data_IF_064497809192
#
_entry.id   IF_064497809192
#
_cell.length_a   1.000
_cell.length_b   1.000
_cell.length_c   1.000
_cell.angle_alpha   90.00
_cell.angle_beta   90.00
_cell.angle_gamma   90.00
#
_symmetry.space_group_name_H-M   'P 1'
#
loop_
_entity.id
_entity.type
_entity.pdbx_description
1 polymer ?
#
# COMPACT_ATOMS: atom_id res chain seq x y z
N UNK A 1 -14.96 -21.96 0.88
CA UNK A 1 -14.29 -21.89 1.02
C UNK A 1 -13.92 -20.09 0.95
N UNK A 2 -13.62 -19.20 1.53
CA UNK A 2 -13.29 -17.96 1.44
C UNK A 2 -12.27 -17.53 0.38
N UNK A 3 -12.61 -16.72 -0.31
CA UNK A 3 -11.59 -16.23 -1.44
C UNK A 3 -10.03 -15.61 -1.03
N UNK A 4 -9.11 -16.14 -1.48
CA UNK A 4 -7.80 -15.39 -1.30
C UNK A 4 -7.40 -14.43 -2.06
N UNK A 5 -8.07 -14.36 -2.87
CA UNK A 5 -7.72 -13.09 -3.98
C UNK A 5 -8.19 -11.57 -3.52
N UNK A 6 -6.61 -11.49 -3.39
CA UNK A 6 -6.53 -9.37 -3.50
C UNK A 6 -7.84 -8.62 -3.46
N UNK A 7 -8.60 -9.01 -4.61
CA UNK A 7 -9.42 -8.02 -5.32
C UNK A 7 -10.65 -8.47 -5.21
N UNK A 8 -10.88 -9.58 -4.35
CA UNK A 8 -12.26 -10.16 -4.07
C UNK A 8 -12.56 -10.97 -2.45
N UNK A 9 -11.18 -10.98 -1.81
CA UNK A 9 -11.04 -11.08 -0.33
C UNK A 9 -11.96 -10.11 0.57
N UNK A 10 -12.66 -10.18 1.28
CA UNK A 10 -13.36 -9.54 2.17
C UNK A 10 -12.67 -8.94 3.34
N UNK A 11 -11.20 -9.71 3.74
CA UNK A 11 -10.70 -9.59 4.92
C UNK A 11 -9.89 -11.14 5.19
N UNK A 12 -8.66 -11.05 6.10
CA UNK A 12 -7.84 -12.37 6.48
C UNK A 12 -8.55 -13.71 6.58
N UNK A 13 -8.63 -14.20 6.03
CA UNK A 13 -9.61 -15.48 6.17
C UNK A 13 -9.78 -16.22 7.99
N UNK A 14 -10.97 -16.54 8.28
CA UNK A 14 -11.40 -16.53 9.37
C UNK A 14 -10.63 -17.25 10.34
N UNK A 15 -9.65 -18.42 10.01
CA UNK A 15 -8.97 -19.00 10.95
C UNK A 15 -7.69 -18.18 11.44
N UNK A 16 -7.24 -17.25 10.50
CA UNK A 16 -6.40 -16.02 10.96
C UNK A 16 -7.09 -15.10 11.89
N UNK A 17 -8.16 -14.96 12.40
CA UNK A 17 -8.97 -13.94 13.07
C UNK A 17 -8.46 -14.02 14.82
N UNK A 18 -8.05 -15.22 14.50
CA UNK A 18 -8.05 -15.44 16.12
C UNK A 18 -7.44 -14.67 17.37
N UNK A 19 -5.93 -13.86 16.99
CA UNK A 19 -5.90 -12.91 17.55
C UNK A 19 -6.56 -11.71 17.67
N UNK A 20 -7.11 -11.06 16.06
CA UNK A 20 -7.85 -10.01 15.85
C UNK A 20 -8.88 -10.03 17.00
N UNK A 21 -9.44 -11.44 16.93
CA UNK A 21 -11.02 -11.57 18.05
C UNK A 21 -10.32 -11.18 19.51
N UNK A 22 -9.37 -11.11 20.22
CA UNK A 22 -8.78 -11.56 21.37
C UNK A 22 -8.23 -9.80 21.53
N UNK A 23 -7.52 -9.67 20.54
CA UNK A 23 -7.23 -8.05 20.64
C UNK A 23 -7.84 -7.21 19.18
N UNK A 24 -9.32 -6.40 19.43
CA UNK A 24 -9.57 -5.72 18.53
C UNK A 24 -8.98 -4.18 18.49
N UNK A 25 -9.45 -3.58 17.39
CA UNK A 25 -8.24 -2.42 16.34
C UNK A 25 -8.77 -1.68 17.60
N UNK A 26 -9.71 -1.35 18.77
CA UNK A 26 -10.03 -0.60 19.58
C UNK A 26 -9.22 -0.60 20.58
N UNK A 27 -8.23 -1.38 20.92
CA UNK A 27 -7.80 -1.94 21.99
C UNK A 27 -6.58 -1.49 22.00
N UNK A 28 -5.79 -1.12 20.82
CA UNK A 28 -4.39 -1.11 20.58
C UNK A 28 -3.64 0.16 21.10
N UNK A 29 -3.87 1.30 20.68
CA UNK A 29 -3.32 2.40 21.20
C UNK A 29 -2.92 2.35 22.53
N UNK A 30 -4.18 1.83 23.30
CA UNK A 30 -3.81 1.73 24.88
C UNK A 30 -2.60 0.66 25.21
N UNK A 31 -2.63 -0.22 24.55
CA UNK A 31 -2.03 -2.42 24.83
C UNK A 31 -0.55 -1.51 25.60
N UNK A 32 -0.34 -2.09 26.12
CA UNK A 32 1.39 -2.33 27.08
C UNK A 32 2.05 -3.07 25.88
N UNK A 33 1.94 -3.52 25.09
CA UNK A 33 2.81 -4.39 24.43
C UNK A 33 2.61 -3.49 22.99
N UNK A 34 2.21 -2.44 22.87
CA UNK A 34 2.12 -1.90 21.72
C UNK A 34 3.73 -1.10 21.84
N UNK A 35 4.23 -1.22 21.30
CA UNK A 35 5.71 -0.77 21.41
C UNK A 35 5.99 0.27 20.04
N UNK A 36 7.49 0.60 20.20
CA UNK A 36 8.01 1.40 19.28
C UNK A 36 7.97 0.91 17.29
N UNK A 37 7.97 -0.49 17.39
CA UNK A 37 8.07 -0.67 16.11
C UNK A 37 7.22 -1.39 15.49
N UNK A 38 6.05 -1.89 16.58
CA UNK A 38 4.66 -1.54 16.10
C UNK A 38 3.70 -0.08 15.60
N UNK A 39 4.51 1.42 16.39
CA UNK A 39 3.62 2.22 16.12
C UNK A 39 4.43 2.81 14.35
N UNK A 40 5.81 2.74 14.41
CA UNK A 40 6.10 3.03 13.38
C UNK A 40 5.83 2.49 12.02
N UNK A 41 5.35 0.90 12.06
CA UNK A 41 4.70 0.38 11.19
C UNK A 41 3.32 0.91 10.86
N UNK A 42 2.45 1.17 11.91
CA UNK A 42 1.32 1.99 11.64
C UNK A 42 1.67 3.23 10.95
N UNK A 43 2.38 3.90 11.42
CA UNK A 43 2.83 5.39 10.81
C UNK A 43 3.36 5.24 9.72
N UNK A 44 3.53 4.08 9.12
CA UNK A 44 4.42 3.87 7.65
C UNK A 44 3.25 3.34 6.48
N UNK A 45 2.41 2.77 7.18
CA UNK A 45 0.87 2.97 6.94
C UNK A 45 0.17 3.75 6.33
N UNK A 46 -0.09 4.27 7.30
CA UNK A 46 -0.63 5.86 7.02
C UNK A 46 -0.15 6.90 6.42
N UNK A 47 1.37 7.01 6.31
CA UNK A 47 2.07 7.69 4.97
C UNK A 47 1.50 7.00 3.95
N UNK A 48 1.20 5.83 3.75
CA UNK A 48 1.07 5.33 2.51
C UNK A 48 -0.35 5.46 1.80
N UNK A 49 -1.41 5.13 2.65
CA UNK A 49 -2.50 6.10 2.65
C UNK A 49 -2.75 7.39 2.53
N UNK A 50 -2.47 7.92 2.53
CA UNK A 50 -2.16 9.52 2.95
C UNK A 50 -1.75 10.16 1.35
N UNK A 51 -0.50 9.52 1.24
CA UNK A 51 0.13 9.81 0.06
C UNK A 51 -0.50 9.23 -1.35
N UNK A 52 -1.10 8.16 -1.57
CA UNK A 52 -1.87 7.85 -2.21
C UNK A 52 -3.25 8.97 -2.29
N UNK A 53 -3.53 9.04 -1.04
CA UNK A 53 -4.97 9.71 -1.79
C UNK A 53 -4.55 11.35 -1.76
N UNK A 54 -3.68 12.23 -1.44
CA UNK A 54 -2.79 12.86 -2.39
C UNK A 54 -2.62 13.27 -3.43
N UNK A 55 -1.77 12.03 -3.64
CA UNK A 55 -2.08 11.62 -5.61
C UNK A 55 -3.12 11.60 -6.13
N UNK A 56 -4.22 10.82 -6.05
CA UNK A 56 -5.34 11.11 -6.62
C UNK A 56 -5.91 11.82 -6.72
N UNK A 57 -6.31 12.44 -5.20
CA UNK A 57 -6.73 14.41 -5.31
C UNK A 57 -6.27 15.37 -6.77
N UNK A 58 -4.68 15.14 -6.71
CA UNK A 58 -3.88 15.92 -7.20
C UNK A 58 -4.14 15.90 -9.28
N UNK A 59 -4.13 14.47 -9.30
CA UNK A 59 -4.63 14.06 -10.20
C UNK A 59 -6.18 14.56 -10.77
N UNK A 60 -7.00 14.13 -9.52
CA UNK A 60 -8.56 14.91 -10.10
C UNK A 60 -8.35 16.48 -10.37
N UNK A 61 -7.51 17.17 -9.47
CA UNK A 61 -7.47 18.70 -9.76
C UNK A 61 -6.72 19.26 -10.78
N UNK A 62 -5.99 18.15 -11.49
CA UNK A 62 -5.37 18.41 -12.86
C UNK A 62 -6.29 18.16 -13.97
N UNK A 63 -7.20 17.19 -14.10
CA UNK A 63 -7.98 16.76 -14.91
C UNK A 63 -9.17 18.04 -14.89
N UNK A 64 -9.36 18.62 -13.61
CA UNK A 64 -10.54 19.63 -14.00
C UNK A 64 -10.05 21.25 -14.18
N UNK A 65 -8.64 21.35 -14.56
CA UNK A 65 -8.00 21.92 -14.84
C UNK A 65 -7.94 23.37 -13.62
N UNK A 66 -7.79 22.79 -12.46
CA UNK A 66 -7.93 23.71 -10.86
C UNK A 66 -6.30 23.94 -11.20
N UNK A 67 -5.07 23.31 -11.70
CA UNK A 67 -3.86 23.45 -11.36
C UNK A 67 -3.42 23.15 -13.06
N UNK A 68 -2.27 24.11 -13.41
CA UNK A 68 -1.49 24.43 -14.51
C UNK A 68 -0.61 23.36 -14.98
N UNK A 69 -0.48 22.67 -15.61
CA UNK A 69 0.31 21.96 -16.16
C UNK A 69 2.08 21.73 -15.75
N UNK A 70 2.68 23.17 -15.43
CA UNK A 70 4.09 23.06 -14.32
C UNK A 70 4.16 23.10 -13.53
N UNK A 71 3.03 23.31 -12.48
CA UNK A 71 2.58 22.77 -11.21
C UNK A 71 2.52 21.92 -11.26
N UNK A 72 1.42 21.41 -11.80
CA UNK A 72 1.34 19.55 -11.55
C UNK A 72 2.23 18.55 -11.48
N UNK A 73 3.06 18.86 -12.31
CA UNK A 73 4.93 18.08 -12.85
C UNK A 73 5.66 18.11 -11.47
N UNK A 74 6.02 19.43 -11.26
CA UNK A 74 6.51 20.01 -10.13
C UNK A 74 6.40 19.12 -8.71
N UNK A 75 4.89 18.68 -8.43
CA UNK A 75 4.53 18.39 -7.33
C UNK A 75 3.97 17.04 -7.72
N UNK A 76 3.53 16.49 -8.61
CA UNK A 76 3.25 15.45 -8.99
C UNK A 76 3.95 14.21 -8.67
N UNK A 77 5.65 14.49 -9.58
CA UNK A 77 6.54 13.24 -10.04
C UNK A 77 7.07 13.35 -8.93
N UNK A 78 8.02 14.09 -8.22
CA UNK A 78 8.78 13.75 -7.14
C UNK A 78 7.83 13.08 -5.89
N UNK A 79 6.56 13.12 -5.96
CA UNK A 79 5.92 12.73 -4.63
C UNK A 79 5.51 10.93 -5.05
N UNK A 80 5.05 11.19 -6.51
CA UNK A 80 4.87 9.26 -6.87
C UNK A 80 6.01 8.56 -6.47
N UNK A 81 7.34 9.37 -7.19
CA UNK A 81 8.84 8.30 -7.14
C UNK A 81 9.17 7.98 -5.56
N UNK A 82 8.42 8.84 -4.48
CA UNK A 82 8.87 8.59 -3.11
C UNK A 82 7.53 7.60 -2.80
N UNK A 83 6.90 7.83 -2.74
CA UNK A 83 5.68 6.63 -3.10
C UNK A 83 6.05 5.28 -3.53
N UNK A 84 6.52 5.34 -4.58
CA UNK A 84 6.22 3.98 -5.47
C UNK A 84 7.85 3.14 -4.70
N UNK A 85 8.94 3.82 -4.70
CA UNK A 85 9.87 3.28 -4.16
C UNK A 85 9.80 3.15 -2.35
N UNK A 86 9.36 3.42 -1.31
CA UNK A 86 8.77 3.41 -0.26
C UNK A 86 8.21 2.27 -0.07
N UNK A 87 7.18 2.12 -1.11
CA UNK A 87 6.28 1.21 -0.98
C UNK A 87 7.19 -0.16 -1.16
N UNK A 88 7.94 -0.09 -2.77
CA UNK A 88 8.71 -1.23 -2.72
C UNK A 88 9.77 -1.60 -1.77
N UNK A 89 10.69 -0.64 -0.88
CA UNK A 89 11.27 -0.99 0.11
C UNK A 89 10.85 -1.38 1.63
N UNK A 90 9.65 -1.18 1.77
CA UNK A 90 8.88 -1.45 2.52
C UNK A 90 8.73 -3.04 2.67
N UNK A 91 7.66 -3.47 1.19
CA UNK A 91 7.65 -4.70 1.37
C UNK A 91 9.10 -5.78 0.91
N UNK A 92 9.93 -5.30 0.76
CA UNK A 92 11.25 -5.94 0.67
C UNK A 92 11.88 -6.23 2.23
N UNK A 93 11.65 -5.07 2.81
CA UNK A 93 11.94 -5.79 4.65
C UNK A 93 11.07 -6.53 5.28
N UNK A 94 9.69 -6.58 4.93
CA UNK A 94 8.75 -7.37 5.69
C UNK A 94 8.84 -8.57 4.78
N UNK A 95 9.31 -8.97 3.63
CA UNK A 95 9.64 -10.30 3.26
C UNK A 95 11.29 -10.79 3.65
N UNK A 96 11.64 -9.96 3.75
CA UNK A 96 12.99 -10.21 3.91
C UNK A 96 13.94 -10.47 5.40
N UNK A 97 12.79 -9.62 6.45
CA UNK A 97 13.34 -9.21 8.02
C UNK A 97 11.94 -9.82 8.87
N UNK A 98 10.96 -9.15 8.64
CA UNK A 98 9.61 -9.04 9.63
C UNK A 98 8.77 -10.21 9.78
N UNK A 99 8.26 -10.84 7.83
CA UNK A 99 7.46 -12.10 8.07
C UNK A 99 8.39 -13.44 8.68
N UNK A 100 9.59 -13.60 7.84
CA UNK A 100 10.10 -14.47 8.80
C UNK A 100 10.18 -14.37 10.47
N UNK A 101 10.12 -13.65 11.15
CA UNK A 101 10.31 -13.21 12.48
C UNK A 101 9.41 -13.87 13.51
N UNK A 102 7.69 -13.30 12.52
CA UNK A 102 6.54 -13.12 12.98
C UNK A 102 6.14 -14.88 12.45
N UNK A 103 6.43 -15.16 11.43
CA UNK A 103 6.17 -17.09 12.08
C UNK A 103 6.84 -17.72 12.71
N UNK A 104 8.16 -17.13 13.16
CA UNK A 104 8.57 -18.09 13.76
C UNK A 104 7.75 -17.93 15.12
N UNK A 105 7.37 -16.49 15.34
CA UNK A 105 6.78 -16.27 16.96
C UNK A 105 5.41 -17.15 16.79
N UNK A 106 4.80 -17.35 15.91
CA UNK A 106 3.42 -18.28 15.53
C UNK A 106 3.43 -18.65 14.44
N UNK A 107 3.68 -20.18 14.41
CA UNK A 107 3.67 -21.58 13.13
C UNK A 107 2.57 -21.17 12.81
N UNK A 108 1.05 -21.13 13.95
CA UNK A 108 -0.26 -21.37 13.27
C UNK A 108 -0.66 -20.24 12.61
N UNK A 109 0.35 -18.89 12.31
CA UNK A 109 -0.27 -17.57 11.77
C UNK A 109 0.41 -17.62 10.10
N UNK A 110 1.57 -18.62 9.64
CA UNK A 110 2.47 -18.90 8.69
C UNK A 110 1.94 -18.53 7.58
N UNK A 111 0.90 -19.45 6.98
CA UNK A 111 0.19 -19.04 5.64
C UNK A 111 -0.20 -17.63 5.86
N UNK A 112 -0.46 -16.86 6.67
CA UNK A 112 -1.31 -15.87 6.70
C UNK A 112 -0.39 -14.58 5.99
N UNK A 113 1.34 -15.16 6.37
CA UNK A 113 2.49 -14.16 6.04
C UNK A 113 2.29 -14.64 4.40
N UNK A 114 2.45 -16.19 4.17
CA UNK A 114 2.19 -16.27 2.80
C UNK A 114 1.27 -16.07 2.04
N UNK A 115 0.18 -15.42 2.39
CA UNK A 115 -0.81 -14.59 1.75
C UNK A 115 -0.16 -13.38 1.67
N UNK A 116 0.28 -12.22 2.74
CA UNK A 116 0.55 -11.37 2.47
C UNK A 116 2.05 -11.17 0.98
N UNK A 117 2.76 -11.56 1.33
CA UNK A 117 3.84 -11.84 0.49
C UNK A 117 3.71 -12.46 -0.88
N UNK A 118 2.10 -13.09 -0.95
CA UNK A 118 1.77 -13.38 -2.56
C UNK A 118 1.35 -11.90 -3.26
N UNK A 119 0.71 -11.25 -2.02
CA UNK A 119 -0.25 -9.85 -2.43
C UNK A 119 0.84 -8.65 -2.40
N UNK A 120 2.43 -8.77 -2.08
CA UNK A 120 3.25 -8.21 -2.24
C UNK A 120 3.96 -8.42 -3.83
N UNK A 121 3.97 -9.34 -4.09
CA UNK A 121 3.69 -9.65 -5.87
C UNK A 121 2.89 -9.55 -6.92
N UNK A 122 1.95 -9.17 -6.16
CA UNK A 122 0.43 -8.64 -7.47
C UNK A 122 0.61 -6.99 -6.91
N UNK A 123 1.34 -6.26 -6.24
CA UNK A 123 1.51 -4.88 -5.83
C UNK A 123 2.15 -5.00 -6.69
N UNK A 124 3.81 -5.56 -6.69
CA UNK A 124 4.55 -4.75 -7.56
C UNK A 124 4.10 -4.87 -9.05
N UNK A 125 3.65 -5.40 -9.23
CA UNK A 125 3.51 -5.50 -10.78
C UNK A 125 2.57 -4.48 -11.36
N UNK A 126 1.54 -3.94 -9.58
CA UNK A 126 0.61 -2.56 -9.81
C UNK A 126 1.70 -1.37 -9.99
N UNK A 127 2.85 -1.75 -9.00
CA UNK A 127 4.08 -0.50 -8.81
C UNK A 127 4.37 -0.38 -10.32
N UNK A 128 5.14 -1.16 -10.94
CA UNK A 128 5.52 -1.13 -12.93
C UNK A 128 4.70 -0.55 -13.30
N UNK A 129 3.17 -1.39 -13.01
CA UNK A 129 2.62 -0.65 -14.31
C UNK A 129 2.12 0.92 -13.99
N UNK A 130 1.93 1.81 -12.98
CA UNK A 130 1.70 2.62 -12.49
C UNK A 130 2.75 4.00 -12.63
N UNK A 131 4.48 3.03 -12.48
CA UNK A 131 5.39 3.56 -13.11
C UNK A 131 5.09 3.90 -14.42
N UNK A 132 4.89 2.96 -15.36
CA UNK A 132 5.13 3.13 -16.76
C UNK A 132 3.89 4.14 -17.57
N UNK A 133 2.48 4.08 -17.17
CA UNK A 133 1.90 4.46 -17.36
C UNK A 133 2.18 6.07 -16.81
N UNK A 134 2.56 6.52 -15.46
CA UNK A 134 2.95 7.86 -15.23
C UNK A 134 3.76 8.56 -16.09
N UNK A 135 4.61 7.86 -16.83
CA UNK A 135 5.59 8.18 -17.34
C UNK A 135 5.22 8.59 -18.95
N UNK A 136 4.32 7.59 -19.18
CA UNK A 136 3.95 8.00 -20.60
C UNK A 136 3.10 9.37 -20.64
N UNK A 137 1.83 9.43 -19.33
CA UNK A 137 1.36 10.54 -18.87
C UNK A 137 2.04 11.95 -18.92
N UNK A 138 3.09 12.08 -18.74
CA UNK A 138 3.77 12.87 -18.17
C UNK A 138 4.62 13.50 -19.50
N UNK A 139 5.19 12.60 -20.38
CA UNK A 139 5.81 12.91 -21.46
C UNK A 139 4.48 13.14 -22.49
N UNK A 140 3.42 12.60 -22.69
CA UNK A 140 2.50 13.39 -23.33
C UNK A 140 1.87 14.93 -23.49
N UNK A 141 1.93 15.34 -22.02
CA UNK A 141 1.64 16.22 -21.49
C UNK A 141 2.81 17.20 -21.78
N UNK A 142 4.04 16.85 -22.27
CA UNK A 142 5.07 17.73 -22.40
C UNK A 142 5.05 18.06 -24.37
N UNK A 143 4.91 17.14 -24.87
CA UNK A 143 4.65 17.06 -26.02
C UNK A 143 3.32 17.76 -26.48
N UNK A 144 2.21 17.91 -25.49
CA UNK A 144 1.23 18.66 -26.10
C UNK A 144 1.49 20.21 -25.75
N UNK A 145 2.18 20.53 -25.80
CA UNK A 145 2.53 22.23 -26.17
C UNK A 145 2.25 22.59 -27.65
N UNK A 146 1.34 21.72 -28.46
CA UNK A 146 1.43 22.17 -29.91
C UNK A 146 0.06 21.37 -31.06
N UNK A 147 -0.02 20.21 -30.18
CA UNK A 147 -0.45 19.16 -31.12
C UNK A 147 -2.03 18.66 -30.39
N UNK A 148 -3.64 17.35 -30.62
CA UNK A 148 -4.22 17.63 -30.54
C UNK A 148 -4.42 16.87 -28.90
N UNK A 149 -5.20 17.40 -27.78
CA UNK A 149 -5.82 17.12 -26.47
C UNK A 149 -5.83 15.24 -26.67
N UNK A 150 -6.37 14.93 -27.64
CA UNK A 150 -6.97 13.00 -26.89
C UNK A 150 -6.27 11.80 -26.56
N UNK A 151 -4.72 12.17 -27.09
CA UNK A 151 -3.70 11.16 -26.84
C UNK A 151 -3.22 11.95 -25.30
N UNK A 152 -3.32 12.98 -24.76
CA UNK A 152 -2.97 13.02 -23.36
C UNK A 152 -3.97 12.55 -22.88
N UNK A 153 -5.65 13.11 -22.79
CA UNK A 153 -6.67 12.10 -21.71
C UNK A 153 -6.19 10.81 -21.90
N UNK A 154 -5.74 9.95 -23.18
CA UNK A 154 -5.78 8.75 -23.06
C UNK A 154 -4.71 8.18 -22.03
N UNK A 155 -3.59 8.98 -22.32
CA UNK A 155 -2.70 8.42 -21.22
C UNK A 155 -2.91 8.69 -19.87
N UNK A 156 -3.51 9.89 -19.60
CA UNK A 156 -4.35 10.41 -17.96
C UNK A 156 -5.18 9.39 -17.42
N UNK A 157 -6.29 8.90 -18.52
CA UNK A 157 -6.81 7.83 -18.02
C UNK A 157 -6.35 6.94 -17.84
N UNK A 158 -5.26 5.93 -18.73
CA UNK A 158 -4.25 4.95 -18.38
C UNK A 158 -3.58 4.91 -16.93
N UNK A 159 -2.95 6.17 -16.67
CA UNK A 159 -2.63 6.23 -15.31
C UNK A 159 -3.44 6.47 -14.56
N UNK A 160 -4.47 7.06 -14.52
CA UNK A 160 -5.98 6.92 -13.54
C UNK A 160 -6.03 5.72 -13.04
N UNK A 161 -6.38 4.69 -14.22
CA UNK A 161 -6.92 3.44 -14.22
C UNK A 161 -5.91 2.57 -13.36
N UNK A 162 -4.49 2.31 -13.59
CA UNK A 162 -3.04 1.78 -12.91
C UNK A 162 -3.08 2.67 -10.95
N UNK A 163 -3.39 3.79 -11.25
CA UNK A 163 -3.00 4.28 -10.02
C UNK A 163 -4.59 3.57 -8.76
N UNK A 164 -5.46 3.91 -9.12
CA UNK A 164 -6.36 3.23 -8.43
C UNK A 164 -6.55 1.56 -8.33
N UNK A 165 -6.42 0.83 -9.27
CA UNK A 165 -5.90 -0.42 -8.85
C UNK A 165 -4.98 -0.49 -8.20
N UNK A 166 -3.77 0.19 -8.24
CA UNK A 166 -2.83 -0.25 -7.01
C UNK A 166 -3.31 0.42 -5.55
N UNK A 167 -4.30 1.55 -5.45
CA UNK A 167 -4.44 1.97 -4.26
C UNK A 167 -5.12 0.84 -3.55
N UNK A 168 -6.36 0.72 -4.47
CA UNK A 168 -7.45 0.10 -4.22
C UNK A 168 -6.66 -1.43 -3.40
N UNK A 169 -5.90 -2.33 -4.07
CA UNK A 169 -5.22 -3.46 -3.56
C UNK A 169 -4.06 -2.98 -2.33
N UNK A 170 -3.54 -1.76 -2.71
CA UNK A 170 -2.92 -1.37 -1.54
C UNK A 170 -3.75 -1.71 -0.33
N UNK A 171 -4.82 -0.90 0.07
CA UNK A 171 -5.47 -0.27 1.11
C UNK A 171 -6.30 -2.04 1.68
N UNK A 172 -6.32 -2.79 0.78
CA UNK A 172 -6.87 -4.21 1.35
C UNK A 172 -6.11 -4.49 2.16
N UNK A 173 -4.76 -4.91 1.43
CA UNK A 173 -3.64 -5.67 1.62
C UNK A 173 -2.67 -5.09 3.55
N UNK A 174 -2.41 -3.61 3.45
CA UNK A 174 -2.56 -2.95 4.49
C UNK A 174 -3.71 -3.23 6.03
N UNK A 175 -4.86 -3.68 5.31
CA UNK A 175 -5.55 -3.80 6.43
C UNK A 175 -5.88 -4.90 7.04
N UNK A 176 -5.33 -5.95 6.21
CA UNK A 176 -5.14 -7.26 6.19
C UNK A 176 -3.61 -7.98 6.94
N UNK A 177 -3.22 -6.77 6.77
CA UNK A 177 -1.44 -6.85 7.63
C UNK A 177 -1.62 -6.41 8.74
N UNK A 178 -2.10 -5.45 9.37
CA UNK A 178 -2.12 -4.45 10.47
C UNK A 178 -2.87 -5.52 11.51
N UNK A 179 -4.17 -6.29 11.10
CA UNK A 179 -5.21 -7.41 11.66
C UNK A 179 -4.25 -8.62 12.01
N UNK A 180 -3.42 -8.79 10.97
CA UNK A 180 -2.58 -9.97 11.16
C UNK A 180 -1.03 -10.09 12.44
N UNK A 181 -0.61 -8.73 12.23
CA UNK A 181 0.97 -8.25 12.73
C UNK A 181 0.32 -7.83 14.08
N UNK A 182 -0.40 -6.54 14.45
CA UNK A 182 -0.61 -5.71 15.34
C UNK A 182 -0.75 -6.77 16.76
N UNK A 183 -2.15 -7.65 16.21
CA UNK A 183 -2.37 -8.61 17.33
C UNK A 183 -1.28 -9.31 17.83
N UNK A 184 -0.45 -9.85 16.95
CA UNK A 184 0.39 -10.94 17.26
C UNK A 184 1.53 -10.12 17.92
N UNK A 185 1.45 -8.56 17.62
CA UNK A 185 3.31 -7.90 18.25
C UNK A 185 2.13 -7.93 19.82
N UNK A 186 1.12 -7.76 19.85
CA UNK A 186 0.58 -7.67 21.57
C UNK A 186 0.13 -8.70 22.08
N UNK A 187 -0.21 -9.71 21.59
CA UNK A 187 0.23 -11.30 22.35
C UNK A 187 1.73 -11.68 22.89
N UNK A 188 2.53 -11.14 21.42
CA UNK A 188 3.99 -11.93 22.37
C UNK A 188 4.46 -10.90 22.75
N UNK A 189 4.78 -9.46 22.43
CA UNK A 189 5.49 -8.33 22.61
C UNK A 189 6.66 -8.58 21.67
N UNK A 190 7.43 -7.23 20.91
CA UNK A 190 8.12 -6.63 19.76
C UNK A 190 9.54 -7.87 20.83
N UNK A 191 10.17 -7.64 22.00
CA UNK A 191 11.17 -8.65 22.50
C UNK A 191 11.39 -9.89 22.51
N UNK A 192 10.25 -10.37 22.32
CA UNK A 192 9.89 -11.37 22.48
C UNK A 192 9.62 -12.25 21.01
N UNK A 193 9.24 -11.36 19.98
CA UNK A 193 9.41 -11.92 19.03
C UNK A 193 11.20 -11.56 17.79
N UNK A 194 11.90 -10.97 18.75
CA UNK A 194 12.85 -10.15 18.39
C UNK A 194 13.03 -8.92 17.13
N UNK A 195 11.94 -8.29 17.43
CA UNK A 195 11.77 -6.93 16.56
C UNK A 195 12.02 -5.55 17.14
#
# INVERSE_FOLDING_TARGET
MQTVDLDARPGLPPDLRALLTRYPRDVWMGHANLGATARFWLERHDMFRELGSALSAGLADHREGRVDIPAFRRWFAPRLGFFLQNLEGHHQIEDQHYFPAFQAAERSLAHGFDLLENDHGVIHDDLLATAETANRFLAAEEDAAGSPRDGVRWAADAYADASERLLRRLIRHLADEEDLIIPLILDRGEAAIGI
#
